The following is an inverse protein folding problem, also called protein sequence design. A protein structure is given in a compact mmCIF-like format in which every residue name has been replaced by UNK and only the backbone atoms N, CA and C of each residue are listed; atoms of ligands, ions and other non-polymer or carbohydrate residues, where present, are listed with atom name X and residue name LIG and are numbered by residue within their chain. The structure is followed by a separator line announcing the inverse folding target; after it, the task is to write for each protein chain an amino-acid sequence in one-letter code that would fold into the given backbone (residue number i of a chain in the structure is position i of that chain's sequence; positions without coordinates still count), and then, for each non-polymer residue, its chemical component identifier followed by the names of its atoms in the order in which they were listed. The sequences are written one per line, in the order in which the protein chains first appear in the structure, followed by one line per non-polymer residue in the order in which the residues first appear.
data_IF_405059871802
#
_entry.id   IF_405059871802
#
_cell.length_a   1.000
_cell.length_b   1.000
_cell.length_c   1.000
_cell.angle_alpha   90.00
_cell.angle_beta   90.00
_cell.angle_gamma   90.00
#
_symmetry.space_group_name_H-M   'P 1'
#
loop_
_entity.id
_entity.type
_entity.pdbx_description
1 polymer ?
#
# COMPACT_ATOMS: atom_id res chain seq x y z
N UNK A 1 -45.49 -18.37 -50.82
CA UNK A 1 -44.47 -18.46 -52.28
C UNK A 1 -44.00 -17.05 -52.59
N UNK A 2 -42.97 -16.50 -52.22
CA UNK A 2 -42.21 -15.35 -52.94
C UNK A 2 -40.65 -15.17 -51.89
N UNK A 3 -39.89 -16.25 -52.57
CA UNK A 3 -38.87 -16.07 -53.39
C UNK A 3 -37.79 -14.86 -52.72
N UNK A 4 -36.73 -15.37 -51.97
CA UNK A 4 -35.34 -14.65 -51.96
C UNK A 4 -34.68 -13.72 -52.71
N UNK A 5 -34.15 -12.95 -51.96
CA UNK A 5 -32.89 -12.00 -52.16
C UNK A 5 -32.10 -12.10 -51.33
N UNK A 6 -31.11 -12.71 -50.42
CA UNK A 6 -30.06 -12.67 -50.11
C UNK A 6 -29.12 -11.71 -50.91
N UNK A 7 -28.84 -10.86 -49.86
CA UNK A 7 -27.41 -9.84 -50.87
C UNK A 7 -26.31 -9.95 -49.49
N UNK A 8 -25.11 -10.97 -49.92
CA UNK A 8 -24.24 -10.43 -48.81
C UNK A 8 -23.55 -9.16 -49.51
N UNK A 9 -23.47 -7.95 -48.44
CA UNK A 9 -22.64 -7.07 -49.05
C UNK A 9 -21.63 -7.36 -47.95
N UNK A 10 -20.27 -7.24 -48.69
CA UNK A 10 -19.18 -7.52 -48.54
C UNK A 10 -18.43 -6.30 -46.87
N UNK A 11 -16.97 -6.62 -46.73
CA UNK A 11 -16.66 -6.02 -45.68
C UNK A 11 -15.98 -4.47 -46.08
N UNK A 12 -16.25 -3.64 -45.14
CA UNK A 12 -15.59 -2.16 -45.20
C UNK A 12 -14.72 -2.26 -43.56
N UNK A 13 -14.38 -2.53 -43.17
CA UNK A 13 -13.08 -1.87 -42.20
C UNK A 13 -12.88 -0.32 -42.43
N UNK A 14 -13.76 0.12 -41.48
CA UNK A 14 -12.99 1.82 -41.25
C UNK A 14 -12.35 2.10 -40.05
N UNK A 15 -11.51 1.83 -40.25
CA UNK A 15 -10.47 2.50 -38.94
C UNK A 15 -10.41 3.77 -39.08
N UNK A 16 -10.97 4.52 -37.96
CA UNK A 16 -10.38 6.39 -38.08
C UNK A 16 -9.76 6.39 -36.91
N UNK A 17 -8.66 6.16 -36.56
CA UNK A 17 -7.88 6.83 -35.93
C UNK A 17 -8.19 8.39 -35.89
N UNK A 18 -8.89 9.49 -34.28
CA UNK A 18 -8.86 10.40 -34.30
C UNK A 18 -7.63 10.02 -33.11
N UNK A 19 -6.48 10.96 -33.52
CA UNK A 19 -5.54 11.46 -32.67
C UNK A 19 -5.69 12.58 -32.01
N UNK A 20 -5.84 12.35 -31.18
CA UNK A 20 -6.54 14.20 -29.86
C UNK A 20 -5.51 13.91 -29.23
N UNK A 21 -4.44 14.82 -29.78
CA UNK A 21 -3.27 15.29 -28.82
C UNK A 21 -3.90 16.27 -27.13
N UNK A 22 -3.96 14.93 -26.11
CA UNK A 22 -4.66 15.69 -24.70
C UNK A 22 -3.59 14.30 -23.96
N UNK A 23 -2.49 14.36 -23.75
CA UNK A 23 -1.85 13.64 -23.09
C UNK A 23 -2.18 13.12 -21.53
N UNK A 24 -3.28 12.36 -21.28
CA UNK A 24 -3.58 11.70 -19.97
C UNK A 24 -4.62 10.68 -20.28
N UNK A 25 -4.10 9.28 -20.58
CA UNK A 25 -4.59 8.50 -21.01
C UNK A 25 -4.34 7.72 -19.47
N UNK A 26 -5.42 7.93 -19.07
CA UNK A 26 -5.38 7.22 -17.60
C UNK A 26 -5.69 5.30 -17.84
N UNK A 27 -4.77 4.72 -17.93
CA UNK A 27 -4.59 3.55 -18.60
C UNK A 27 -4.90 2.57 -17.19
N UNK A 28 -6.45 2.53 -17.28
CA UNK A 28 -6.75 1.57 -16.50
C UNK A 28 -5.76 0.37 -15.71
N UNK A 29 -4.96 0.00 -15.07
CA UNK A 29 -4.30 -0.75 -15.04
C UNK A 29 -3.65 -1.88 -15.61
N UNK A 30 -3.20 -2.64 -16.64
CA UNK A 30 -2.56 -3.75 -17.20
C UNK A 30 -1.92 -4.41 -16.00
N UNK A 31 -2.71 -4.91 -15.03
CA UNK A 31 -2.49 -5.42 -14.11
C UNK A 31 -1.58 -6.36 -14.46
N UNK A 32 0.01 -5.79 -14.63
CA UNK A 32 0.92 -6.48 -14.42
C UNK A 32 0.91 -7.72 -13.29
N UNK A 33 1.24 -9.09 -14.17
CA UNK A 33 0.82 -10.21 -12.71
C UNK A 33 2.26 -10.03 -12.06
N UNK A 34 1.91 -10.54 -10.57
CA UNK A 34 2.37 -9.93 -9.18
C UNK A 34 3.67 -11.21 -9.65
N UNK A 35 5.23 -10.17 -9.23
CA UNK A 35 6.28 -11.36 -9.18
C UNK A 35 6.12 -12.64 -8.27
N UNK A 36 6.96 -13.53 -8.28
CA UNK A 36 6.99 -14.48 -8.20
C UNK A 36 7.18 -14.17 -6.52
N UNK A 37 8.62 -13.58 -6.22
CA UNK A 37 8.37 -12.76 -4.94
C UNK A 37 7.22 -12.46 -4.31
N UNK A 38 5.78 -11.04 -4.72
CA UNK A 38 5.21 -10.61 -4.56
C UNK A 38 3.92 -11.98 -4.44
N UNK A 39 3.89 -13.11 -5.19
CA UNK A 39 2.88 -14.17 -4.57
C UNK A 39 3.57 -14.41 -3.28
N UNK A 40 4.54 -15.11 -3.36
CA UNK A 40 5.07 -15.54 -1.72
C UNK A 40 4.69 -15.08 -0.50
N UNK A 41 5.40 -13.34 -0.94
CA UNK A 41 5.07 -12.71 0.47
C UNK A 41 3.06 -12.86 0.13
N UNK A 42 2.26 -12.94 -0.65
CA UNK A 42 0.93 -12.94 -0.15
C UNK A 42 0.75 -14.19 0.38
N UNK A 43 1.43 -14.79 0.23
CA UNK A 43 0.79 -16.58 0.40
C UNK A 43 1.13 -17.14 2.27
N UNK A 44 2.55 -16.31 2.40
CA UNK A 44 3.10 -16.14 3.37
C UNK A 44 2.39 -15.50 4.68
N UNK A 45 1.51 -14.18 4.19
CA UNK A 45 0.89 -13.41 4.88
C UNK A 45 -0.79 -14.17 5.11
N UNK A 46 -1.27 -14.72 4.22
CA UNK A 46 -2.24 -15.64 4.33
C UNK A 46 -2.54 -16.40 5.23
N UNK A 47 -0.83 -17.25 4.92
CA UNK A 47 -0.53 -18.60 6.01
C UNK A 47 -0.31 -17.80 7.12
N UNK A 48 0.24 -16.88 7.54
CA UNK A 48 0.24 -16.77 8.79
C UNK A 48 -0.99 -16.08 9.46
N UNK A 49 -2.09 -15.53 9.25
CA UNK A 49 -3.14 -15.45 9.81
C UNK A 49 -4.28 -16.49 10.60
N UNK A 50 -3.80 -17.93 10.17
CA UNK A 50 -4.13 -19.14 10.72
C UNK A 50 -2.99 -19.65 11.44
N UNK A 51 -2.19 -19.14 11.90
CA UNK A 51 -1.04 -19.60 12.81
C UNK A 51 -1.39 -19.03 14.66
N UNK A 52 -1.14 -19.85 15.28
CA UNK A 52 -1.12 -19.99 16.67
C UNK A 52 0.23 -18.38 16.89
N UNK A 53 -0.69 -17.60 18.11
CA UNK A 53 0.29 -16.37 18.91
C UNK A 53 1.69 -16.82 18.96
N UNK A 54 1.59 -18.12 19.11
CA UNK A 54 2.78 -18.85 19.72
C UNK A 54 3.81 -18.68 18.68
N UNK A 55 3.37 -19.22 17.50
CA UNK A 55 4.23 -19.35 16.43
C UNK A 55 4.33 -18.34 15.33
N UNK A 56 3.57 -17.32 15.77
CA UNK A 56 3.48 -15.46 15.22
C UNK A 56 5.29 -15.28 14.44
N UNK A 57 6.31 -15.37 15.96
CA UNK A 57 7.45 -15.00 15.26
C UNK A 57 8.11 -16.24 14.30
N UNK A 58 7.92 -17.34 13.72
CA UNK A 58 8.19 -18.17 12.74
C UNK A 58 7.89 -17.23 11.48
N UNK A 59 7.19 -16.87 11.60
CA UNK A 59 6.27 -15.66 10.56
C UNK A 59 7.37 -14.60 10.16
N UNK A 60 7.79 -14.19 10.99
CA UNK A 60 9.49 -13.06 10.91
C UNK A 60 10.33 -13.97 9.86
N UNK A 61 10.87 -14.88 9.75
CA UNK A 61 11.70 -15.96 9.54
C UNK A 61 11.69 -16.24 7.84
N UNK A 62 10.13 -16.71 8.04
CA UNK A 62 9.54 -17.12 6.03
C UNK A 62 8.97 -15.34 5.37
N UNK A 63 9.69 -13.88 6.23
CA UNK A 63 9.12 -12.40 5.42
C UNK A 63 10.20 -12.41 4.61
N UNK A 64 9.78 -12.15 3.08
CA UNK A 64 11.30 -11.83 1.82
C UNK A 64 11.03 -10.40 2.09
N UNK A 65 12.08 -9.54 2.50
CA UNK A 65 12.99 -8.43 2.15
C UNK A 65 12.74 -8.26 0.45
N UNK A 66 11.41 -7.22 0.07
CA UNK A 66 11.79 -7.24 -1.17
C UNK A 66 10.75 -5.81 -0.93
N UNK A 67 11.35 -4.40 -2.17
CA UNK A 67 10.60 -3.62 -2.67
C UNK A 67 9.81 -3.97 -3.98
N UNK A 68 9.03 -4.74 -4.41
CA UNK A 68 8.42 -5.16 -5.56
C UNK A 68 6.66 -4.76 -5.00
N UNK A 69 5.98 -4.59 -5.91
CA UNK A 69 4.72 -4.59 -5.38
C UNK A 69 3.67 -5.18 -5.21
N UNK A 70 2.89 -5.43 -3.69
CA UNK A 70 2.75 -6.16 -2.93
C UNK A 70 1.25 -6.86 -4.15
N UNK A 71 1.40 -8.05 -4.15
CA UNK A 71 0.40 -8.53 -5.06
C UNK A 71 -1.16 -8.86 -4.32
N UNK A 72 -1.28 -7.93 -3.09
CA UNK A 72 -2.61 -7.88 -2.43
C UNK A 72 -2.88 -6.38 -2.53
N UNK A 73 -2.25 -5.59 -3.30
CA UNK A 73 -2.49 -4.14 -3.91
C UNK A 73 -3.18 -4.28 -5.35
N UNK A 74 -2.40 -5.52 -6.10
CA UNK A 74 -2.65 -6.12 -7.57
C UNK A 74 -4.22 -6.73 -7.37
N UNK A 75 -4.33 -7.30 -6.43
CA UNK A 75 -5.57 -8.25 -6.69
C UNK A 75 -6.96 -7.26 -5.80
N UNK A 76 -6.43 -6.20 -4.88
CA UNK A 76 -7.62 -5.81 -4.32
C UNK A 76 -6.59 -4.28 -3.51
N UNK A 77 -6.94 -3.15 -4.75
CA UNK A 77 -6.40 -1.98 -3.41
C UNK A 77 -7.74 -1.03 -3.15
N UNK A 78 -8.66 -1.79 -3.12
CA UNK A 78 -10.35 -1.00 -3.04
C UNK A 78 -9.84 -0.85 -1.36
N UNK A 79 -9.92 -2.14 -0.13
CA UNK A 79 -9.46 -2.31 0.73
C UNK A 79 -8.51 -2.96 1.04
N UNK A 80 -7.32 -2.53 0.93
CA UNK A 80 -6.34 -2.71 1.11
C UNK A 80 -5.62 -1.38 1.61
N UNK A 81 -4.86 -1.41 2.63
CA UNK A 81 -4.09 0.02 3.16
C UNK A 81 -2.93 0.07 3.02
N UNK A 82 -2.21 0.99 2.58
CA UNK A 82 -0.84 1.45 2.37
C UNK A 82 -0.14 1.99 3.86
N UNK A 83 0.53 1.46 4.77
CA UNK A 83 0.43 1.76 5.91
C UNK A 83 2.23 2.40 6.30
N UNK A 84 2.85 3.49 6.19
CA UNK A 84 4.16 4.14 6.24
C UNK A 84 4.21 4.75 7.66
N UNK A 85 5.53 3.70 7.96
CA UNK A 85 5.94 4.05 9.12
C UNK A 85 6.88 5.18 9.75
N UNK A 86 6.81 6.14 10.91
CA UNK A 86 7.47 6.80 10.84
C UNK A 86 9.50 6.44 11.06
N UNK A 87 10.16 7.33 11.21
CA UNK A 87 11.45 7.16 11.48
C UNK A 87 11.98 8.16 12.14
N UNK A 88 11.54 9.19 12.86
CA UNK A 88 12.15 10.05 13.69
C UNK A 88 11.78 11.30 12.53
N UNK A 89 11.74 12.45 13.29
CA UNK A 89 12.20 13.77 13.06
C UNK A 89 13.68 14.32 13.15
N UNK A 90 13.67 15.46 12.50
CA UNK A 90 15.12 16.29 12.92
C UNK A 90 14.46 17.40 14.10
N UNK A 91 15.06 18.00 15.50
CA UNK A 91 15.11 18.69 16.45
C UNK A 91 14.22 19.91 15.95
N UNK A 92 13.66 20.24 14.97
CA UNK A 92 13.29 20.93 13.61
C UNK A 92 11.84 20.78 13.22
N UNK A 93 12.02 19.37 13.50
CA UNK A 93 10.55 18.82 12.74
C UNK A 93 10.32 18.64 11.30
N UNK A 94 11.69 18.33 10.95
CA UNK A 94 12.30 18.51 9.56
C UNK A 94 11.96 16.95 9.22
N UNK A 95 11.71 16.33 8.30
CA UNK A 95 12.04 15.56 7.57
C UNK A 95 13.38 14.57 7.44
N UNK A 96 13.50 13.17 8.03
CA UNK A 96 14.85 12.71 7.88
C UNK A 96 15.17 12.18 6.90
N UNK A 97 16.01 12.08 6.38
CA UNK A 97 16.24 11.02 4.84
C UNK A 97 15.75 9.74 5.14
N UNK A 98 15.75 8.86 6.00
CA UNK A 98 15.25 7.20 6.34
C UNK A 98 13.83 7.47 5.87
N UNK A 99 12.88 9.13 6.91
CA UNK A 99 11.46 8.89 6.13
C UNK A 99 11.09 9.48 5.18
N UNK A 100 12.10 10.06 4.82
CA UNK A 100 11.97 10.45 3.13
C UNK A 100 11.32 9.22 2.30
N UNK A 101 13.17 8.26 2.28
CA UNK A 101 12.63 7.04 1.44
C UNK A 101 11.14 6.21 1.59
N UNK A 102 10.94 5.78 2.96
CA UNK A 102 9.77 5.46 3.26
C UNK A 102 7.96 6.18 2.46
N UNK A 103 8.55 7.47 2.74
CA UNK A 103 7.59 8.21 2.19
C UNK A 103 7.51 8.23 0.78
N UNK A 104 8.74 8.26 -0.36
CA UNK A 104 8.92 7.83 -1.81
C UNK A 104 8.22 6.26 -1.75
N UNK A 105 8.72 5.46 -1.70
CA UNK A 105 8.22 4.07 -1.52
C UNK A 105 6.60 3.82 -1.14
N UNK A 106 5.88 4.60 -0.23
CA UNK A 106 4.18 4.93 0.13
C UNK A 106 3.80 5.98 -0.95
N UNK A 107 4.03 6.22 -1.79
CA UNK A 107 4.06 7.88 -3.07
C UNK A 107 4.37 6.98 -4.12
N UNK A 108 5.46 6.11 -4.11
CA UNK A 108 5.09 5.40 -5.61
C UNK A 108 3.94 4.37 -5.61
N UNK A 109 4.02 3.39 -5.00
CA UNK A 109 2.47 2.85 -4.14
C UNK A 109 1.22 3.48 -4.45
N UNK A 110 1.40 4.71 -3.97
CA UNK A 110 -0.10 5.44 -3.72
C UNK A 110 -0.64 5.64 -5.59
N UNK A 111 0.43 6.40 -6.30
CA UNK A 111 0.49 6.41 -7.63
C UNK A 111 0.08 5.36 -8.49
N UNK A 112 0.92 4.20 -8.69
CA UNK A 112 0.16 3.12 -8.83
C UNK A 112 -1.36 2.08 -8.55
N UNK A 113 -1.30 2.70 -7.38
CA UNK A 113 -2.68 1.78 -6.96
C UNK A 113 -3.54 3.15 -6.55
N UNK A 114 -4.14 3.98 -7.40
CA UNK A 114 -4.90 5.62 -7.08
C UNK A 114 -5.87 5.01 -6.13
N UNK A 115 -6.49 4.28 -5.79
CA UNK A 115 -7.86 3.53 -4.94
C UNK A 115 -7.53 3.03 -3.59
N UNK A 116 -6.09 3.00 -3.55
CA UNK A 116 -5.44 2.42 -2.17
C UNK A 116 -5.64 3.63 -1.23
N UNK A 117 -5.82 3.62 0.02
CA UNK A 117 -5.90 4.33 1.10
C UNK A 117 -4.63 3.65 2.13
N UNK A 118 -3.92 5.17 2.57
CA UNK A 118 -3.05 5.38 3.31
C UNK A 118 -3.26 6.08 4.65
N UNK A 119 -2.41 5.56 5.18
CA UNK A 119 -2.19 5.48 6.85
C UNK A 119 -0.97 5.92 6.85
N UNK A 120 -0.27 6.65 7.67
CA UNK A 120 1.16 7.17 8.15
C UNK A 120 0.67 7.26 9.72
N UNK A 121 2.09 6.60 10.59
CA UNK A 121 1.62 6.30 11.62
C UNK A 121 2.65 6.88 12.27
N UNK A 122 2.97 7.54 13.64
CA UNK A 122 3.92 7.89 13.99
C UNK A 122 3.98 9.30 14.77
N UNK A 123 3.75 9.07 16.33
CA UNK A 123 2.98 10.12 17.26
C UNK A 123 4.23 10.62 18.12
N UNK A 124 5.31 9.98 18.15
CA UNK A 124 6.38 11.01 18.73
C UNK A 124 6.56 12.37 18.44
N UNK A 125 6.80 13.88 18.99
CA UNK A 125 6.32 15.19 18.51
C UNK A 125 7.95 15.20 18.23
N UNK A 126 8.13 16.22 17.61
CA UNK A 126 9.42 16.90 17.40
C UNK A 126 9.47 18.36 16.86
N UNK A 127 9.58 19.36 17.94
CA UNK A 127 9.22 21.18 18.12
C UNK A 127 7.63 20.73 17.58
N UNK A 128 6.98 20.17 18.17
CA UNK A 128 4.97 20.28 18.13
C UNK A 128 5.03 19.67 17.32
N UNK A 129 5.74 19.18 16.38
CA UNK A 129 4.97 17.98 15.09
C UNK A 129 5.58 16.54 15.37
N UNK A 130 4.24 15.85 14.96
CA UNK A 130 4.36 14.28 15.15
C UNK A 130 4.60 14.26 13.56
N UNK A 131 5.27 13.02 13.65
CA UNK A 131 6.08 12.06 12.27
C UNK A 131 4.45 12.46 11.21
N UNK A 132 3.72 11.37 11.52
CA UNK A 132 2.14 11.08 11.17
C UNK A 132 1.81 12.58 10.04
N UNK A 133 2.07 13.68 11.15
CA UNK A 133 1.63 15.31 10.59
C UNK A 133 2.37 15.74 9.47
N UNK A 134 3.98 15.54 9.78
CA UNK A 134 4.62 15.67 8.70
C UNK A 134 4.88 14.85 7.76
N UNK A 135 4.59 13.66 7.64
CA UNK A 135 4.29 12.69 6.29
C UNK A 135 3.10 12.79 5.66
N UNK A 136 2.31 13.14 6.57
CA UNK A 136 0.47 13.29 6.05
C UNK A 136 0.94 15.24 4.89
N UNK A 137 1.39 15.96 5.61
CA UNK A 137 1.60 16.87 5.19
C UNK A 137 2.61 16.87 3.23
N UNK A 138 3.45 16.34 3.65
CA UNK A 138 4.51 15.68 2.94
C UNK A 138 3.65 15.03 1.43
N UNK A 139 2.92 14.07 2.12
CA UNK A 139 2.23 13.14 1.02
C UNK A 139 1.33 14.21 0.43
N UNK A 140 0.63 14.95 0.81
CA UNK A 140 -0.23 15.88 0.14
C UNK A 140 0.59 17.09 -0.66
N UNK A 141 1.33 17.64 -0.03
CA UNK A 141 2.39 18.26 -1.10
C UNK A 141 2.95 17.62 -2.20
N UNK A 142 3.19 16.37 -1.86
CA UNK A 142 3.00 15.39 -3.65
C UNK A 142 1.97 15.54 -4.44
N UNK A 143 0.84 15.54 -3.76
CA UNK A 143 -0.19 15.76 -4.74
C UNK A 143 -1.23 14.77 -4.82
N UNK A 144 -1.34 13.77 -3.63
CA UNK A 144 -2.23 13.08 -2.64
C UNK A 144 -3.27 13.67 -2.75
N UNK A 145 -4.43 12.97 -2.80
CA UNK A 145 -5.29 13.66 -2.18
C UNK A 145 -5.87 13.32 -0.86
N UNK A 146 -6.21 14.50 -0.05
CA UNK A 146 -6.19 14.54 1.21
C UNK A 146 -6.98 13.17 1.87
N UNK A 147 -8.76 13.10 1.10
CA UNK A 147 -8.99 11.99 1.26
C UNK A 147 -8.44 10.98 1.45
N UNK A 148 -7.66 10.34 0.66
CA UNK A 148 -7.12 8.95 0.69
C UNK A 148 -5.98 8.69 2.45
N UNK A 149 -5.57 9.96 3.06
CA UNK A 149 -4.60 10.14 4.07
C UNK A 149 -5.19 9.76 5.30
N UNK A 150 -4.66 8.74 5.94
CA UNK A 150 -5.29 9.00 7.22
C UNK A 150 -3.73 9.15 8.39
N UNK A 151 -3.86 9.84 9.19
CA UNK A 151 -2.98 10.70 10.48
C UNK A 151 -2.80 9.49 11.50
N UNK A 152 -1.96 8.76 11.72
CA UNK A 152 -2.08 7.96 13.37
C UNK A 152 -0.89 8.83 14.21
N UNK A 153 -1.49 9.69 14.60
CA UNK A 153 -0.41 10.69 15.61
C UNK A 153 -0.34 10.37 16.90
N UNK A 154 -0.71 9.01 17.65
CA UNK A 154 -0.74 8.87 18.86
C UNK A 154 0.07 8.05 19.49
N UNK A 155 0.83 7.11 18.59
CA UNK A 155 2.24 6.08 18.83
C UNK A 155 2.96 6.48 19.26
N UNK A 156 3.72 6.15 20.30
CA UNK A 156 4.88 6.04 21.02
C UNK A 156 6.32 5.18 20.83
N UNK A 157 5.77 4.12 19.97
CA UNK A 157 6.37 2.80 19.91
C UNK A 157 6.33 1.81 18.18
N UNK A 158 6.65 1.41 18.02
CA UNK A 158 6.94 0.46 16.75
C UNK A 158 5.15 -0.61 16.94
N UNK A 159 4.82 -0.89 18.87
CA UNK A 159 3.85 -2.03 18.65
C UNK A 159 2.72 -1.16 19.14
N UNK A 160 3.04 -0.07 19.74
CA UNK A 160 1.67 1.32 19.54
C UNK A 160 0.88 1.60 17.79
N UNK A 161 1.98 2.21 17.10
CA UNK A 161 1.94 2.07 15.79
C UNK A 161 0.97 1.33 14.84
N UNK A 162 1.33 0.07 15.32
CA UNK A 162 0.08 -1.21 15.22
C UNK A 162 -1.14 -1.35 15.63
N UNK A 163 -0.89 -1.13 16.73
CA UNK A 163 -2.35 -1.19 17.72
C UNK A 163 -3.21 -0.23 17.36
N UNK A 164 -3.07 0.53 17.21
CA UNK A 164 -3.66 2.17 16.79
C UNK A 164 -3.89 2.06 15.48
N UNK A 165 -2.89 1.58 14.34
CA UNK A 165 -3.56 1.53 13.09
C UNK A 165 -4.54 0.39 12.96
N UNK A 166 -4.37 -0.75 14.05
CA UNK A 166 -5.35 -1.61 13.81
C UNK A 166 -6.64 -1.09 14.00
N UNK A 167 -7.03 -0.72 15.03
CA UNK A 167 -8.52 0.48 15.22
C UNK A 167 -8.75 1.44 13.77
N UNK A 168 -7.93 2.09 13.08
CA UNK A 168 -8.53 2.50 12.24
C UNK A 168 -8.77 1.70 11.07
N UNK A 169 -7.98 -0.05 10.61
CA UNK A 169 -8.35 -1.16 10.30
C UNK A 169 -9.93 -1.16 10.63
N UNK A 170 -10.38 -1.54 11.40
CA UNK A 170 -11.44 -2.01 11.90
C UNK A 170 -12.47 -0.66 11.25
N UNK A 171 -12.47 0.12 11.97
CA UNK A 171 -13.40 1.28 11.38
C UNK A 171 -13.76 1.56 9.41
N UNK A 172 -13.07 1.22 9.17
CA UNK A 172 -13.04 0.90 8.11
C UNK A 172 -13.11 -0.21 6.68
N UNK A 173 -13.22 -0.80 7.79
CA UNK A 173 -12.94 -2.58 7.01
C UNK A 173 -12.20 -2.87 5.74
N UNK A 174 -11.10 -2.53 6.46
CA UNK A 174 -9.65 -3.33 5.94
C UNK A 174 -9.68 -4.67 5.45
N UNK A 175 -9.46 -5.10 4.62
CA UNK A 175 -9.07 -6.47 4.25
C UNK A 175 -8.03 -6.48 3.97
N UNK A 176 -6.54 -5.97 3.82
CA UNK A 176 -5.44 -6.10 3.92
C UNK A 176 -4.83 -5.11 4.38
N UNK A 177 -3.09 -5.18 4.87
CA UNK A 177 -2.35 -4.13 4.50
C UNK A 177 -0.89 -4.45 4.30
N UNK A 178 -0.13 -3.48 4.07
CA UNK A 178 1.16 -3.22 3.45
C UNK A 178 2.17 -2.44 3.96
N UNK A 179 3.03 -2.61 4.53
CA UNK A 179 3.40 -1.79 5.99
C UNK A 179 4.67 -2.04 5.09
N UNK A 180 5.23 -0.48 5.04
CA UNK A 180 6.01 0.33 4.49
C UNK A 180 7.08 0.71 5.48
N UNK A 181 8.62 0.18 5.29
CA UNK A 181 9.32 0.44 6.26
C UNK A 181 10.85 0.03 5.48
N UNK A 182 11.87 0.66 6.35
CA UNK A 182 13.05 0.42 5.76
C UNK A 182 13.53 -0.92 6.45
N UNK A 183 14.63 -2.05 5.82
CA UNK A 183 14.71 -3.30 5.53
C UNK A 183 14.83 -3.64 6.90
N UNK A 184 15.71 -3.63 7.84
CA UNK A 184 16.14 -3.65 9.43
C UNK A 184 14.94 -3.75 10.82
N UNK A 185 13.80 -3.02 9.64
CA UNK A 185 12.88 -2.67 10.68
C UNK A 185 11.62 -3.63 10.35
N UNK A 186 11.60 -4.49 8.82
CA UNK A 186 10.30 -4.71 7.94
C UNK A 186 10.04 -5.86 9.07
N UNK A 187 11.10 -7.13 9.11
CA UNK A 187 10.21 -8.16 9.76
C UNK A 187 9.50 -7.37 11.09
N UNK A 188 10.30 -7.09 12.11
CA UNK A 188 9.94 -6.66 13.37
C UNK A 188 8.46 -5.54 13.15
N UNK A 189 8.20 -4.63 12.14
CA UNK A 189 7.10 -4.10 12.00
C UNK A 189 6.02 -5.23 11.71
N UNK A 190 6.19 -5.82 10.36
CA UNK A 190 5.11 -6.99 10.30
C UNK A 190 4.63 -7.79 11.03
N UNK A 191 5.61 -8.01 12.20
CA UNK A 191 4.90 -9.11 13.33
C UNK A 191 3.98 -8.25 14.44
N UNK A 192 4.98 -7.22 14.33
CA UNK A 192 3.30 -6.04 15.55
C UNK A 192 2.08 -5.86 15.10
N UNK A 193 2.39 -5.93 13.58
CA UNK A 193 0.76 -5.62 12.54
C UNK A 193 0.28 -7.01 12.95
N UNK A 194 1.16 -7.84 12.28
CA UNK A 194 0.37 -9.04 12.71
C UNK A 194 -0.41 -9.49 13.93
N UNK A 195 0.46 -9.28 15.19
CA UNK A 195 0.13 -9.60 16.08
C UNK A 195 -1.53 -8.44 16.68
N UNK A 196 -1.16 -7.61 16.29
CA UNK A 196 -2.31 -6.49 16.38
C UNK A 196 -3.64 -6.93 15.96
N UNK A 197 -3.74 -7.18 14.64
CA UNK A 197 -4.63 -7.62 13.51
C UNK A 197 -5.16 -9.11 14.20
N UNK A 198 -4.49 -9.87 14.89
CA UNK A 198 -4.89 -10.84 15.80
C UNK A 198 -5.46 -12.31 14.13
N UNK A 199 -4.97 -12.20 13.06
CA UNK A 199 -5.50 -13.09 12.19
C UNK A 199 -6.64 -12.46 11.53
N UNK A 200 -7.10 -11.16 11.75
CA UNK A 200 -8.03 -11.08 10.98
C UNK A 200 -7.80 -11.17 9.61
N UNK A 201 -6.87 -10.08 9.11
CA UNK A 201 -6.39 -9.61 7.84
C UNK A 201 -4.95 -10.02 7.64
N UNK A 202 -4.47 -10.34 6.56
CA UNK A 202 -3.03 -10.31 5.82
C UNK A 202 -2.36 -9.35 5.76
N UNK A 203 -1.07 -9.14 6.41
CA UNK A 203 -0.16 -8.04 6.53
C UNK A 203 1.14 -8.68 5.35
N UNK A 204 1.35 -7.60 4.95
CA UNK A 204 2.94 -8.36 4.09
C UNK A 204 4.04 -6.39 4.27
N UNK A 205 5.03 -6.83 4.64
CA UNK A 205 5.86 -5.97 4.33
C UNK A 205 6.12 -5.44 3.36
N UNK A 206 6.75 -4.17 2.56
CA UNK A 206 7.78 -3.27 1.31
C UNK A 206 8.90 -2.64 2.22
N UNK A 207 10.17 -3.22 1.88
CA UNK A 207 11.29 -2.38 1.81
C UNK A 207 11.20 -1.09 0.60
N UNK A 208 11.59 0.16 2.32
CA UNK A 208 12.01 1.44 1.55
C UNK A 208 13.16 1.42 0.74
N UNK A 209 13.73 1.93 -0.60
CA UNK A 209 14.57 2.10 -1.28
C UNK A 209 15.44 3.84 -1.65
N UNK A 210 15.91 4.28 -1.12
CA UNK A 210 16.21 5.88 -1.76
C UNK A 210 17.05 5.48 -3.03
#
# INVERSE_FOLDING_TARGET
MRRTHTRLAAIAAAGALALGAGAGTASAGSAEMPTPVALYSGLTSLGCQQVDASLLPLCGDFEVLTSDDPAMLTINPFTTDIVILGAGLFPDGGIRPVLEERLRTGYRLAQEYPTARIIVTGGVPQNGRTEARAMGDWLRGAGISPLRITEEGNSNSTVQNAQFTDRIFRDRGTTGAVVVTTGDHVKRAVLNFRQAVGGRIPITGVVARG
#
